data_IF_533312707375
#
_entry.id   IF_533312707375
#
_cell.length_a   1.000
_cell.length_b   1.000
_cell.length_c   1.000
_cell.angle_alpha   90.00
_cell.angle_beta   90.00
_cell.angle_gamma   90.00
#
_symmetry.space_group_name_H-M   'P 1'
#
loop_
_entity.id
_entity.type
_entity.pdbx_description
1 polymer ?
#
# COMPACT_ATOMS: atom_id res chain seq x y z
N UNK A 1 -15.85 -0.57 -20.59
CA UNK A 1 -15.73 0.45 -19.25
C UNK A 1 -16.46 -0.38 -18.50
N UNK A 2 -17.44 -1.31 -18.55
CA UNK A 2 -18.04 -1.86 -17.18
C UNK A 2 -17.32 -3.06 -16.59
N UNK A 3 -16.32 -3.71 -17.29
CA UNK A 3 -14.85 -4.54 -16.47
C UNK A 3 -14.22 -3.06 -15.49
N UNK A 4 -13.59 -2.04 -16.33
CA UNK A 4 -13.09 -1.27 -15.34
C UNK A 4 -13.73 -0.36 -14.11
N UNK A 5 -15.29 -0.58 -14.37
CA UNK A 5 -16.01 0.09 -12.86
C UNK A 5 -15.99 -1.31 -12.03
N UNK A 6 -15.86 -2.32 -12.17
CA UNK A 6 -15.63 -2.89 -11.27
C UNK A 6 -14.90 -3.04 -10.48
N UNK A 7 -13.89 -3.23 -10.96
CA UNK A 7 -12.64 -3.80 -10.76
C UNK A 7 -11.73 -2.74 -10.16
N UNK A 8 -11.74 -1.33 -10.31
CA UNK A 8 -10.58 -0.24 -10.40
C UNK A 8 -10.94 -0.10 -8.46
N UNK A 9 -12.20 -0.45 -7.76
CA UNK A 9 -12.09 -0.52 -6.04
C UNK A 9 -11.44 -1.68 -5.79
N UNK A 10 -11.50 -3.07 -5.93
CA UNK A 10 -10.70 -3.75 -5.40
C UNK A 10 -9.18 -3.94 -5.81
N UNK A 11 -9.23 -3.68 -7.18
CA UNK A 11 -7.37 -3.01 -7.69
C UNK A 11 -7.10 -1.37 -6.84
N UNK A 12 -7.55 -0.44 -6.39
CA UNK A 12 -7.34 0.15 -5.49
C UNK A 12 -7.03 -0.48 -3.83
N UNK A 13 -7.74 -1.04 -3.37
CA UNK A 13 -7.82 -1.67 -2.40
C UNK A 13 -6.55 -2.74 -1.93
N UNK A 14 -6.47 -3.62 -3.68
CA UNK A 14 -5.86 -4.27 -3.23
C UNK A 14 -4.23 -3.89 -3.05
N UNK A 15 -3.74 -2.66 -4.13
CA UNK A 15 -2.68 -1.92 -4.28
C UNK A 15 -2.48 -1.14 -2.51
N UNK A 16 -3.31 -0.72 -1.97
CA UNK A 16 -3.09 0.08 -0.75
C UNK A 16 -2.77 -0.93 0.30
N UNK A 17 -3.38 -1.99 0.23
CA UNK A 17 -2.62 -3.42 0.89
C UNK A 17 -1.52 -3.68 0.87
N UNK A 18 -1.18 -3.85 -0.30
CA UNK A 18 0.47 -4.31 -0.77
C UNK A 18 1.40 -3.12 -0.31
N UNK A 19 1.35 -1.79 -0.39
CA UNK A 19 1.90 -0.90 0.21
C UNK A 19 1.81 -0.73 1.36
N UNK A 20 1.00 -0.79 2.21
CA UNK A 20 1.52 -0.87 3.87
C UNK A 20 1.59 -2.17 4.35
N UNK A 21 1.82 -2.99 3.49
CA UNK A 21 2.85 -4.74 4.00
C UNK A 21 3.88 -4.46 3.68
N UNK A 22 4.26 -3.51 2.65
CA UNK A 22 5.55 -3.41 2.58
C UNK A 22 6.14 -2.61 3.50
N UNK A 23 5.69 -1.78 3.91
CA UNK A 23 5.70 -0.33 4.68
C UNK A 23 6.20 -1.09 6.18
N UNK A 24 5.05 -2.33 6.82
CA UNK A 24 4.79 -3.17 7.84
C UNK A 24 6.08 -3.84 8.04
N UNK A 25 6.48 -4.73 6.87
CA UNK A 25 8.21 -5.71 6.42
C UNK A 25 9.03 -4.62 6.52
N UNK A 26 9.23 -3.28 6.30
CA UNK A 26 10.91 -2.87 6.33
C UNK A 26 10.53 -2.69 7.41
N UNK A 27 10.01 -1.79 8.53
CA UNK A 27 10.07 -1.69 9.83
C UNK A 27 10.53 -2.42 10.71
N UNK A 28 9.77 -4.01 10.84
CA UNK A 28 9.95 -5.11 11.45
C UNK A 28 11.68 -5.89 10.93
N UNK A 29 11.89 -5.27 9.13
CA UNK A 29 12.81 -5.73 9.31
C UNK A 29 13.93 -5.00 9.70
N UNK A 30 14.03 -3.95 10.21
CA UNK A 30 15.00 -2.74 11.00
C UNK A 30 15.03 -3.20 12.43
N UNK A 31 13.97 -3.89 12.88
CA UNK A 31 13.83 -3.96 14.30
C UNK A 31 14.56 -5.23 14.49
N UNK A 32 14.16 -6.42 13.51
CA UNK A 32 14.95 -7.72 13.88
C UNK A 32 16.33 -7.61 13.43
N UNK A 33 16.96 -7.09 13.02
CA UNK A 33 18.49 -6.43 12.46
C UNK A 33 18.68 -5.56 13.55
N UNK A 34 18.52 -5.03 13.73
CA UNK A 34 19.03 -3.88 14.90
C UNK A 34 19.85 -2.65 14.45
N UNK A 35 20.88 -1.94 15.25
CA UNK A 35 21.70 -0.99 14.17
C UNK A 35 22.21 -1.59 13.51
N UNK A 36 22.11 -2.76 12.81
CA UNK A 36 23.32 -3.16 11.47
C UNK A 36 22.21 -2.88 10.06
N UNK A 37 20.77 -2.90 10.52
CA UNK A 37 19.71 -2.45 9.70
C UNK A 37 20.26 -0.97 9.12
N UNK A 38 20.31 -0.17 9.60
CA UNK A 38 20.47 1.01 9.50
C UNK A 38 22.19 1.41 8.43
N UNK A 39 22.74 0.24 8.41
CA UNK A 39 23.92 0.56 7.64
C UNK A 39 23.78 0.20 6.11
N UNK A 40 24.76 1.19 5.59
CA UNK A 40 24.47 1.18 3.90
C UNK A 40 25.07 0.60 3.35
N UNK A 41 26.31 0.10 4.18
CA UNK A 41 27.16 -1.10 3.79
C UNK A 41 26.97 -2.24 4.35
N UNK A 42 27.62 -3.52 3.44
CA UNK A 42 27.73 -5.25 3.81
C UNK A 42 26.14 -5.78 3.88
N UNK A 43 25.94 -6.52 4.95
CA UNK A 43 24.50 -6.98 5.14
C UNK A 43 23.52 -6.35 5.55
N UNK A 44 23.31 -4.70 6.25
CA UNK A 44 22.89 -3.90 6.53
C UNK A 44 22.19 -3.19 4.84
N UNK A 45 22.86 -3.27 3.95
CA UNK A 45 22.52 -2.27 2.91
C UNK A 45 21.19 -2.69 2.24
N UNK A 46 20.57 -3.93 2.35
CA UNK A 46 20.07 -4.60 1.63
C UNK A 46 18.21 -3.50 2.45
N UNK A 47 18.39 -3.87 3.98
CA UNK A 47 17.00 -3.30 4.64
C UNK A 47 17.39 -2.03 4.49
N UNK A 48 18.54 -1.15 4.46
CA UNK A 48 18.23 0.35 4.34
C UNK A 48 17.93 0.41 3.22
N UNK A 49 18.26 -0.05 2.07
CA UNK A 49 17.73 0.09 0.73
C UNK A 49 16.09 -0.13 0.42
N UNK A 50 16.15 -1.45 1.27
CA UNK A 50 14.13 -1.10 1.28
C UNK A 50 13.42 -0.64 2.26
N UNK A 51 14.09 0.19 3.31
CA UNK A 51 13.54 1.32 3.84
C UNK A 51 13.25 2.28 3.28
N UNK A 52 14.12 2.58 2.88
CA UNK A 52 13.86 4.06 2.01
C UNK A 52 13.47 4.23 1.04
N UNK A 53 13.49 3.14 -0.04
CA UNK A 53 12.75 2.97 -1.03
C UNK A 53 11.05 2.57 -1.15
N UNK A 54 10.77 1.59 0.02
CA UNK A 54 9.29 1.12 -0.18
C UNK A 54 8.23 2.17 -0.43
N UNK A 55 7.87 3.44 0.17
CA UNK A 55 7.32 4.60 -0.42
C UNK A 55 7.02 4.63 -1.75
N UNK A 56 8.03 4.17 -3.18
CA UNK A 56 7.95 3.47 -4.39
C UNK A 56 6.63 3.37 -4.70
N UNK A 57 6.40 2.34 -3.85
CA UNK A 57 5.16 1.50 -4.01
C UNK A 57 3.33 1.97 -3.78
N UNK A 58 4.14 3.06 -2.79
CA UNK A 58 2.51 3.67 -2.45
C UNK A 58 2.19 5.29 -2.91
N UNK A 59 3.27 5.52 -3.72
CA UNK A 59 3.30 7.18 -4.53
C UNK A 59 2.67 6.86 -5.94
N UNK A 60 3.35 6.74 -6.55
CA UNK A 60 3.20 6.10 -8.16
C UNK A 60 1.63 5.16 -8.79
N UNK A 61 1.12 5.53 -9.39
CA UNK A 61 -0.46 5.07 -9.92
C UNK A 61 -1.36 5.83 -8.93
N UNK A 62 -0.99 6.23 -7.80
CA UNK A 62 -2.07 7.13 -7.00
C UNK A 62 -1.49 6.71 -5.81
N UNK A 63 -1.73 7.89 -4.85
CA UNK A 63 -1.59 8.08 -3.41
C UNK A 63 -1.85 6.86 -2.57
N UNK A 64 -1.42 6.40 -1.27
CA UNK A 64 -2.17 5.33 -0.90
C UNK A 64 -3.66 6.08 -0.58
N UNK A 65 -3.80 7.25 0.05
CA UNK A 65 -5.15 8.28 0.95
C UNK A 65 -6.07 8.17 -0.49
N UNK A 66 -5.51 8.11 -1.63
CA UNK A 66 -6.20 8.30 -3.13
C UNK A 66 -7.25 7.02 -3.35
N UNK A 67 -6.41 5.94 -3.43
CA UNK A 67 -6.81 4.64 -3.56
C UNK A 67 -7.53 4.52 -2.75
N UNK A 68 -7.67 4.92 -1.03
CA UNK A 68 -9.01 4.68 -0.67
C UNK A 68 -9.90 5.09 -0.62
N UNK A 69 -9.85 6.30 -0.87
CA UNK A 69 -10.75 7.30 -1.16
C UNK A 69 -11.37 6.56 -2.49
N UNK A 70 -10.66 6.15 -3.58
CA UNK A 70 -11.81 5.67 -4.81
C UNK A 70 -12.56 4.37 -4.68
N UNK A 71 -11.30 3.54 -3.15
CA UNK A 71 -12.08 2.03 -3.37
C UNK A 71 -13.38 2.38 -2.54
N UNK A 72 -13.73 3.06 -1.15
CA UNK A 72 -14.67 3.11 -0.60
C UNK A 72 -15.67 3.89 -1.63
N UNK A 73 -15.57 4.78 -2.14
CA UNK A 73 -16.38 6.09 -3.43
C UNK A 73 -17.29 5.11 -3.93
N UNK A 74 -16.41 4.14 -4.78
CA UNK A 74 -16.77 2.50 -5.47
C UNK A 74 -17.61 1.81 -5.18
N UNK A 75 -17.42 1.12 -4.07
CA UNK A 75 -18.18 0.55 -3.21
C UNK A 75 -19.50 1.27 -2.87
N UNK A 76 -19.53 2.58 -2.57
CA UNK A 76 -21.23 3.15 -1.96
C UNK A 76 -21.74 3.45 -2.91
N UNK A 77 -21.32 4.00 -4.77
CA UNK A 77 -22.34 4.03 -5.95
C UNK A 77 -22.77 2.67 -5.73
N UNK A 78 -22.42 1.35 -5.33
CA UNK A 78 -22.83 0.51 -6.07
C UNK A 78 -24.00 -0.23 -4.49
N UNK A 79 -24.04 0.20 -3.61
CA UNK A 79 -24.70 -0.19 -2.36
C UNK A 79 -26.15 0.03 -2.66
N UNK A 80 -27.00 -0.31 -2.68
CA UNK A 80 -28.93 -0.81 -2.85
C UNK A 80 -28.92 0.69 -1.97
N UNK A 81 -29.88 1.44 -2.57
CA UNK A 81 -30.17 2.71 -1.87
C UNK A 81 -31.34 2.54 -0.34
N UNK A 82 -31.49 0.62 -0.43
CA UNK A 82 -32.63 0.11 0.36
C UNK A 82 -31.92 -0.24 1.89
N UNK A 83 -30.68 -0.77 1.52
CA UNK A 83 -29.13 -1.45 2.16
C UNK A 83 -28.72 -0.06 3.05
N UNK A 84 -28.84 1.45 2.58
CA UNK A 84 -27.69 2.13 3.26
C UNK A 84 -28.29 2.37 5.00
N UNK A 85 -27.44 2.36 5.38
CA UNK A 85 -27.96 2.31 7.16
C UNK A 85 -28.62 3.83 6.92
#
# INVERSE_FOLDING_TARGET
MERTERLAGPIALLKLSCSHAAHKIADKAVQIWGGHALTETRMGRFITKFNRHHKFDAVPGGADEIMADLGVKQVMRNIPKSSRL
#
